data_IF_387515633633
#
_entry.id   IF_387515633633
#
_cell.length_a   1.000
_cell.length_b   1.000
_cell.length_c   1.000
_cell.angle_alpha   90.00
_cell.angle_beta   90.00
_cell.angle_gamma   90.00
#
_symmetry.space_group_name_H-M   'P 1'
#
loop_
_entity.id
_entity.type
_entity.pdbx_description
1 polymer ?
#
# COMPACT_ATOMS: atom_id res chain seq x y z
N UNK A 1 9.46 -23.56 -5.85
CA UNK A 1 9.72 -22.54 -7.08
C UNK A 1 10.14 -20.91 -6.49
N UNK A 2 11.24 -20.43 -7.07
CA UNK A 2 11.77 -19.21 -6.98
C UNK A 2 11.46 -18.14 -8.22
N UNK A 3 10.63 -17.57 -7.67
CA UNK A 3 10.54 -16.34 -9.20
C UNK A 3 11.50 -15.12 -8.71
N UNK A 4 11.88 -14.82 -9.70
CA UNK A 4 12.58 -13.96 -9.93
C UNK A 4 11.70 -12.18 -9.78
N UNK A 5 12.71 -11.17 -9.50
CA UNK A 5 11.83 -9.97 -9.19
C UNK A 5 11.24 -9.58 -10.79
N UNK A 6 12.13 -9.81 -11.65
CA UNK A 6 11.13 -9.35 -12.99
C UNK A 6 9.93 -10.13 -13.68
N UNK A 7 9.73 -11.49 -13.03
CA UNK A 7 9.04 -12.29 -13.26
C UNK A 7 7.78 -12.44 -12.73
N UNK A 8 7.77 -11.81 -11.87
CA UNK A 8 6.82 -11.02 -10.59
C UNK A 8 5.86 -9.92 -11.33
N UNK A 9 6.89 -9.03 -11.51
CA UNK A 9 6.84 -7.52 -12.07
C UNK A 9 6.19 -7.62 -13.26
N UNK A 10 6.44 -8.57 -14.11
CA UNK A 10 5.56 -8.70 -15.45
C UNK A 10 4.05 -9.64 -15.37
N UNK A 11 3.98 -11.01 -14.47
CA UNK A 11 3.03 -11.64 -14.29
C UNK A 11 2.13 -10.51 -13.42
N UNK A 12 2.39 -9.70 -12.64
CA UNK A 12 1.62 -9.21 -12.03
C UNK A 12 0.94 -7.81 -12.59
N UNK A 13 2.11 -7.28 -13.66
CA UNK A 13 1.86 -5.87 -13.89
C UNK A 13 1.95 -4.73 -13.18
N UNK A 14 3.12 -5.31 -12.55
CA UNK A 14 3.22 -3.73 -11.45
C UNK A 14 3.97 -2.57 -12.00
N UNK A 15 3.86 -1.60 -11.36
CA UNK A 15 4.54 -0.60 -11.80
C UNK A 15 5.32 0.10 -10.79
N UNK A 16 6.22 1.18 -10.96
CA UNK A 16 6.83 1.71 -10.15
C UNK A 16 6.10 2.89 -9.25
N UNK A 17 5.56 2.99 -8.42
CA UNK A 17 5.43 3.61 -7.35
C UNK A 17 6.02 4.93 -6.66
N UNK A 18 6.11 6.44 -6.38
CA UNK A 18 6.48 7.40 -6.20
C UNK A 18 7.00 6.78 -4.44
N UNK A 19 6.66 6.40 -3.80
CA UNK A 19 6.57 6.05 -2.35
C UNK A 19 6.49 4.51 -1.41
N UNK A 20 5.87 3.81 -2.85
CA UNK A 20 5.58 2.19 -2.28
C UNK A 20 6.05 0.80 -3.05
N UNK A 21 7.75 1.53 -3.70
CA UNK A 21 8.17 0.28 -4.49
C UNK A 21 7.70 0.61 -5.84
N UNK A 22 6.85 -1.07 -6.08
CA UNK A 22 5.85 -1.49 -6.80
C UNK A 22 4.50 -1.69 -6.73
N UNK A 23 3.80 -1.50 -7.59
CA UNK A 23 2.19 -1.21 -7.26
C UNK A 23 1.04 -1.78 -8.30
N UNK A 24 0.23 -2.69 -8.10
CA UNK A 24 -0.62 -2.95 -9.38
C UNK A 24 -1.74 -2.91 -8.76
N UNK A 25 -3.20 -1.27 -9.06
CA UNK A 25 -4.43 -1.35 -7.72
C UNK A 25 -5.16 -3.23 -9.30
N UNK A 26 -5.90 -4.05 -7.63
CA UNK A 26 -6.62 -5.29 -8.69
C UNK A 26 -7.97 -5.32 -8.86
N UNK A 27 -8.24 -4.36 -7.60
CA UNK A 27 -9.73 -3.78 -7.53
C UNK A 27 -9.83 -2.71 -7.12
N UNK A 28 -10.93 -1.86 -7.63
CA UNK A 28 -11.68 -0.40 -6.95
C UNK A 28 -13.27 -0.72 -6.99
N UNK A 29 -13.52 -0.09 -5.84
CA UNK A 29 -15.04 -0.16 -5.74
C UNK A 29 -15.63 0.76 -6.44
N UNK A 30 -17.04 0.40 -7.34
CA UNK A 30 -17.30 1.39 -8.06
C UNK A 30 -18.57 2.66 -7.20
N UNK A 31 -18.29 2.63 -5.59
CA UNK A 31 -19.17 3.03 -4.79
C UNK A 31 -18.20 3.97 -4.13
N UNK A 32 -18.55 5.48 -4.03
CA UNK A 32 -17.85 6.38 -3.82
C UNK A 32 -18.47 6.97 -2.35
N UNK A 33 -17.61 7.32 -1.49
CA UNK A 33 -18.13 8.32 -0.32
C UNK A 33 -17.78 9.45 -0.79
N UNK A 34 -19.07 10.46 -0.63
CA UNK A 34 -18.71 11.94 -0.89
C UNK A 34 -17.63 12.57 -0.03
N UNK A 35 -17.00 13.66 -0.20
CA UNK A 35 -16.27 14.71 0.66
C UNK A 35 -17.06 14.90 1.89
N UNK A 36 -17.84 15.13 2.04
CA UNK A 36 -18.93 16.07 3.02
C UNK A 36 -19.11 14.44 4.14
N UNK A 37 -19.08 13.40 3.64
CA UNK A 37 -19.25 12.62 4.65
C UNK A 37 -17.99 11.96 5.32
N UNK A 38 -17.01 12.33 5.07
CA UNK A 38 -15.98 11.83 5.10
C UNK A 38 -15.26 12.77 6.35
N UNK A 39 -13.77 12.74 6.83
CA UNK A 39 -13.82 13.41 7.79
C UNK A 39 -12.39 14.10 7.09
N UNK A 40 -12.32 15.57 7.83
CA UNK A 40 -11.99 16.74 6.79
C UNK A 40 -10.36 16.40 6.66
N UNK A 41 -9.38 15.29 6.86
CA UNK A 41 -8.37 15.20 6.31
C UNK A 41 -8.44 14.30 4.88
N UNK A 42 -9.52 14.53 4.12
CA UNK A 42 -9.52 13.70 3.05
C UNK A 42 -10.16 14.71 2.13
N UNK A 43 -9.43 15.12 0.37
CA UNK A 43 -9.24 16.45 -0.01
C UNK A 43 -10.51 16.69 -0.86
N UNK A 44 -11.14 15.03 -1.08
CA UNK A 44 -11.90 14.85 -2.27
C UNK A 44 -13.22 13.80 -2.22
N UNK A 45 -14.07 12.99 -3.08
CA UNK A 45 -14.65 11.48 -2.71
C UNK A 45 -13.65 10.57 -2.96
N UNK A 46 -13.86 9.72 -2.26
CA UNK A 46 -12.60 8.54 -2.09
C UNK A 46 -13.96 7.27 -2.19
N UNK A 47 -13.58 6.16 -3.07
CA UNK A 47 -13.54 5.20 -3.45
C UNK A 47 -14.41 4.15 -1.77
N UNK A 48 -14.86 3.46 -1.70
CA UNK A 48 -15.17 2.39 -0.79
C UNK A 48 -14.64 1.86 -0.12
N UNK A 49 -13.94 0.96 -1.16
CA UNK A 49 -12.68 0.65 -0.76
C UNK A 49 -11.31 0.46 -2.01
N UNK A 50 -10.78 -0.05 -2.25
CA UNK A 50 -9.80 -0.69 -2.90
C UNK A 50 -8.58 -2.02 -3.08
N UNK A 51 -8.36 -2.80 -3.37
CA UNK A 51 -7.27 -3.86 -3.08
C UNK A 51 -5.83 -3.34 -4.24
N UNK A 52 -4.69 -3.69 -4.09
CA UNK A 52 -3.57 -3.17 -4.67
C UNK A 52 -2.70 -4.23 -4.36
N UNK A 53 -1.79 -5.26 -5.78
CA UNK A 53 -0.53 -5.50 -5.01
C UNK A 53 0.42 -4.70 -4.42
N UNK A 54 1.52 -5.00 -3.87
CA UNK A 54 2.51 -4.27 -3.88
C UNK A 54 4.35 -5.24 -3.80
N UNK A 55 5.00 -4.57 -3.91
CA UNK A 55 6.62 -5.08 -3.71
C UNK A 55 7.68 -4.47 -3.76
N UNK A 56 8.05 -4.99 -2.96
CA UNK A 56 9.22 -3.55 -2.09
C UNK A 56 10.97 -5.02 -2.54
N UNK A 57 11.90 -3.69 -3.21
CA UNK A 57 12.72 -4.64 -3.42
C UNK A 57 13.80 -3.73 -2.47
N UNK A 58 15.41 -4.22 -2.44
CA UNK A 58 16.11 -3.82 -1.74
C UNK A 58 16.54 -1.83 -1.87
N UNK A 59 16.45 -2.13 -3.85
CA UNK A 59 16.64 -0.88 -4.62
C UNK A 59 15.29 0.07 -5.00
N UNK A 60 14.13 -0.59 -4.16
CA UNK A 60 12.52 0.22 -4.26
C UNK A 60 11.66 0.07 -3.14
N UNK A 61 12.46 0.53 -2.09
CA UNK A 61 11.94 0.35 -0.46
C UNK A 61 10.48 1.66 -0.37
N UNK A 62 9.94 1.06 0.32
CA UNK A 62 8.76 1.93 0.99
C UNK A 62 9.47 3.09 1.60
N UNK A 63 8.97 4.07 1.26
CA UNK A 63 9.12 5.48 1.91
C UNK A 63 8.33 6.18 3.14
N UNK A 64 9.38 6.43 4.16
CA UNK A 64 7.83 6.82 5.00
C UNK A 64 6.77 8.22 4.96
N UNK A 65 5.47 7.71 4.80
CA UNK A 65 4.66 8.73 4.44
C UNK A 65 3.71 8.23 5.32
N UNK A 66 2.58 9.18 5.47
CA UNK A 66 1.19 9.44 6.11
C UNK A 66 0.11 8.99 5.06
N UNK A 67 -0.90 8.39 5.83
CA UNK A 67 -2.31 7.76 5.32
C UNK A 67 -3.12 7.78 5.89
N UNK A 68 -4.01 8.20 4.93
CA UNK A 68 -5.52 9.11 5.49
C UNK A 68 -6.47 8.20 6.27
N UNK A 69 -6.56 6.72 5.97
CA UNK A 69 -7.75 5.46 5.83
C UNK A 69 -6.83 4.25 5.91
N UNK A 70 -7.37 3.60 7.15
CA UNK A 70 -6.85 2.04 7.30
C UNK A 70 -6.33 1.48 5.63
N UNK A 71 -4.95 0.56 6.51
CA UNK A 71 -5.05 -0.46 5.86
C UNK A 71 -4.91 -1.95 6.51
N UNK A 72 -4.97 -2.91 5.06
CA UNK A 72 -4.26 -4.53 5.63
C UNK A 72 -3.17 -4.64 4.91
N UNK A 73 -2.32 -5.37 5.47
CA UNK A 73 -1.27 -5.98 4.84
C UNK A 73 -1.53 -7.39 4.41
N UNK A 74 -1.56 -8.11 3.23
CA UNK A 74 -1.60 -9.55 3.24
C UNK A 74 -0.07 -10.11 2.40
N UNK A 75 0.58 -10.66 3.58
CA UNK A 75 1.67 -11.44 3.00
C UNK A 75 1.82 -12.16 1.99
N UNK A 76 2.20 -12.58 0.81
CA UNK A 76 2.23 -13.82 -0.24
C UNK A 76 3.39 -14.12 -0.36
N UNK A 77 4.61 -13.68 -0.66
CA UNK A 77 5.60 -13.92 -1.06
C UNK A 77 6.43 -13.12 -0.33
N UNK A 78 7.95 -13.92 -0.30
CA UNK A 78 9.30 -12.80 -0.09
C UNK A 78 9.90 -13.33 1.43
N UNK A 79 10.65 -12.68 1.99
CA UNK A 79 11.14 -12.60 3.42
C UNK A 79 10.00 -11.26 3.79
N UNK A 80 9.81 -11.71 5.19
CA UNK A 80 8.98 -11.47 6.19
C UNK A 80 8.99 -9.73 5.73
N UNK A 81 7.81 -9.00 5.81
CA UNK A 81 8.22 -7.29 6.10
C UNK A 81 7.89 -7.17 7.48
N UNK A 82 8.69 -6.22 7.70
CA UNK A 82 8.40 -5.31 8.85
C UNK A 82 7.90 -4.03 8.52
N UNK A 83 7.46 -3.71 9.10
CA UNK A 83 6.42 -2.34 8.99
C UNK A 83 6.56 -1.34 10.47
N UNK A 84 7.06 -0.21 10.06
CA UNK A 84 7.57 0.85 11.16
C UNK A 84 5.78 1.47 11.26
N UNK A 85 5.39 2.17 12.16
CA UNK A 85 4.20 2.42 12.43
C UNK A 85 4.77 3.85 12.97
N UNK A 86 4.60 5.35 13.15
CA UNK A 86 4.23 6.35 13.88
C UNK A 86 3.02 6.67 14.41
N UNK A 87 2.81 6.86 15.14
CA UNK A 87 1.56 6.90 15.84
C UNK A 87 1.19 8.26 16.01
N UNK A 88 -0.17 8.95 15.86
CA UNK A 88 -0.54 10.39 16.18
C UNK A 88 0.25 11.02 17.57
N UNK A 89 0.42 10.14 18.24
CA UNK A 89 0.92 10.72 19.82
C UNK A 89 2.33 10.70 19.83
N UNK A 90 2.98 10.37 18.68
CA UNK A 90 4.48 10.38 18.41
C UNK A 90 4.97 9.06 19.08
N UNK A 91 4.54 7.83 19.68
CA UNK A 91 5.22 6.73 19.63
C UNK A 91 5.16 6.15 18.39
N UNK A 92 6.28 4.89 18.67
CA UNK A 92 6.23 4.02 17.13
C UNK A 92 6.01 2.79 17.70
N UNK A 93 6.01 2.06 16.62
CA UNK A 93 5.53 0.54 16.74
C UNK A 93 6.14 -0.15 15.78
N UNK A 94 6.70 -1.59 15.65
CA UNK A 94 7.28 -2.41 14.75
C UNK A 94 6.21 -3.64 14.60
N UNK A 95 5.95 -4.11 13.34
CA UNK A 95 5.39 -5.01 13.23
C UNK A 95 6.01 -5.84 12.14
N UNK A 96 5.83 -7.70 12.60
CA UNK A 96 6.51 -8.38 10.94
C UNK A 96 5.18 -9.41 10.53
#
# INVERSE_FOLDING_TARGET
MVLKVEEILDLLRLAPHPTCGFVAETYRSGHKIPKQSLPNVFDGDRPLGSVLYFMVTPEAQIRLHRIRSDQMYHHYLGDPLEVLMLLPDGSGAISR
#
